data_IF_939785958042
#
_entry.id   IF_939785958042
#
_cell.length_a   1.000
_cell.length_b   1.000
_cell.length_c   1.000
_cell.angle_alpha   90.00
_cell.angle_beta   90.00
_cell.angle_gamma   90.00
#
_symmetry.space_group_name_H-M   'P 1'
#
loop_
_entity.id
_entity.type
_entity.pdbx_description
1 polymer ?
#
# COMPACT_ATOMS: atom_id res chain seq x y z
N UNK A 1 0.60 -14.62 -18.84
CA UNK A 1 -0.57 -13.35 -19.22
C UNK A 1 0.77 -12.32 -20.63
N UNK A 2 0.21 -12.38 -21.83
CA UNK A 2 0.57 -11.32 -22.67
C UNK A 2 0.33 -9.89 -22.46
N UNK A 3 1.74 -9.22 -22.79
CA UNK A 3 1.70 -7.32 -22.33
C UNK A 3 1.34 -7.04 -23.53
N UNK A 4 -0.09 -6.28 -23.21
CA UNK A 4 -0.54 -5.91 -24.53
C UNK A 4 -0.94 -4.42 -23.95
N UNK A 5 -1.04 -3.11 -25.18
CA UNK A 5 -1.79 -2.02 -25.28
C UNK A 5 -2.70 -1.99 -23.92
N UNK A 6 -3.43 -3.27 -24.07
CA UNK A 6 -4.60 -3.08 -23.24
C UNK A 6 -4.43 -3.18 -22.25
N UNK A 7 -3.40 -4.39 -21.27
CA UNK A 7 -3.13 -4.61 -20.09
C UNK A 7 -1.78 -3.85 -20.10
N UNK A 8 -1.47 -3.24 -20.18
CA UNK A 8 -0.45 -2.08 -19.74
C UNK A 8 -1.54 -0.83 -19.57
N UNK A 9 -2.71 -0.62 -20.23
CA UNK A 9 -3.26 0.86 -19.76
C UNK A 9 -4.16 0.60 -18.43
N UNK A 10 -5.04 -1.15 -18.73
CA UNK A 10 -5.66 -1.51 -17.58
C UNK A 10 -4.39 -1.28 -16.34
N UNK A 11 -3.69 -1.50 -16.14
CA UNK A 11 -2.61 -1.62 -14.97
C UNK A 11 -2.40 0.16 -14.72
N UNK A 12 -1.94 1.40 -15.89
CA UNK A 12 -1.97 2.11 -15.72
C UNK A 12 -3.29 2.73 -14.72
N UNK A 13 -3.88 2.93 -14.90
CA UNK A 13 -5.20 3.06 -14.36
C UNK A 13 -5.51 2.34 -13.32
N UNK A 14 -4.95 0.87 -12.88
CA UNK A 14 -5.33 0.76 -11.73
C UNK A 14 -3.76 1.05 -10.96
N UNK A 15 -2.82 1.36 -11.31
CA UNK A 15 -1.72 1.76 -10.12
C UNK A 15 -1.95 3.12 -9.79
N UNK A 16 -2.47 4.16 -10.44
CA UNK A 16 -3.58 5.20 -9.69
C UNK A 16 -4.27 5.36 -8.95
N UNK A 17 -5.16 4.13 -9.08
CA UNK A 17 -6.03 3.87 -8.37
C UNK A 17 -5.52 3.35 -6.54
N UNK A 18 -4.60 2.49 -6.86
CA UNK A 18 -3.90 1.64 -5.82
C UNK A 18 -2.96 3.19 -4.98
N UNK A 19 -2.09 4.10 -5.90
CA UNK A 19 -1.22 4.84 -5.27
C UNK A 19 -2.05 5.37 -4.38
N UNK A 20 -3.24 6.39 -4.90
CA UNK A 20 -4.43 7.23 -4.29
C UNK A 20 -5.07 7.12 -2.92
N UNK A 21 -5.11 5.45 -2.91
CA UNK A 21 -5.50 5.43 -1.56
C UNK A 21 -4.60 4.87 -0.86
N UNK A 22 -3.50 4.33 -1.34
CA UNK A 22 -1.94 4.18 -0.22
C UNK A 22 -1.67 5.77 0.42
N UNK A 23 -1.80 6.71 -0.50
CA UNK A 23 -1.46 8.10 -0.47
C UNK A 23 -2.09 8.62 0.70
N UNK A 24 -3.63 8.57 0.73
CA UNK A 24 -4.95 8.34 1.55
C UNK A 24 -4.72 7.89 3.12
N UNK A 25 -4.46 6.47 3.17
CA UNK A 25 -3.81 6.01 4.31
C UNK A 25 -2.74 6.67 4.78
N UNK A 26 -1.40 6.95 4.70
CA UNK A 26 -0.79 7.85 4.75
C UNK A 26 -1.21 9.18 5.33
N UNK A 27 -1.48 10.19 4.66
CA UNK A 27 -1.75 11.22 4.97
C UNK A 27 -3.19 11.23 6.14
N UNK A 28 -4.13 10.37 5.97
CA UNK A 28 -4.86 9.89 7.69
C UNK A 28 -3.90 9.48 8.67
N UNK A 29 -3.13 9.14 8.83
CA UNK A 29 -1.70 8.87 9.57
C UNK A 29 -1.20 10.42 9.69
N UNK A 30 -0.85 11.16 8.97
CA UNK A 30 -0.65 12.76 9.57
C UNK A 30 -1.54 13.52 10.28
N UNK A 31 -2.71 13.45 9.71
CA UNK A 31 -4.03 14.17 9.84
C UNK A 31 -4.18 13.30 11.90
N UNK A 32 -4.15 12.18 11.89
CA UNK A 32 -4.18 11.57 13.12
C UNK A 32 -3.01 11.62 14.42
N UNK A 33 -1.72 12.39 14.04
CA UNK A 33 -0.91 12.74 14.79
C UNK A 33 -1.47 14.74 14.87
N UNK A 34 -1.74 14.99 13.96
CA UNK A 34 -2.40 16.27 14.39
C UNK A 34 -3.65 16.17 15.40
N UNK A 35 -4.40 15.66 15.14
CA UNK A 35 -5.58 15.27 15.92
C UNK A 35 -5.04 14.79 17.52
N UNK A 36 -4.74 13.98 17.63
CA UNK A 36 -3.53 13.53 18.88
C UNK A 36 -3.01 15.11 19.13
N UNK A 37 -2.09 15.70 19.18
CA UNK A 37 -1.62 16.97 19.44
C UNK A 37 -2.83 18.09 20.08
N UNK A 38 -3.81 18.11 19.03
CA UNK A 38 -5.02 19.08 19.97
C UNK A 38 -5.70 18.23 20.90
N UNK A 39 -5.71 17.15 20.50
CA UNK A 39 -6.49 16.16 22.11
C UNK A 39 -5.35 16.50 23.58
N UNK A 40 -4.38 16.54 23.33
CA UNK A 40 -3.07 16.67 24.24
C UNK A 40 -3.83 18.00 24.71
N UNK A 41 -3.32 19.00 23.89
CA UNK A 41 -3.15 20.41 24.41
C UNK A 41 -4.70 21.01 25.00
N UNK A 42 -5.85 20.09 24.96
CA UNK A 42 -7.08 20.38 25.53
C UNK A 42 -7.60 19.33 26.37
N UNK A 43 -6.85 18.61 27.23
CA UNK A 43 -6.69 17.13 27.54
C UNK A 43 -8.14 17.57 28.61
N UNK A 44 -8.05 18.59 29.29
CA UNK A 44 -8.19 19.12 30.84
C UNK A 44 -9.62 19.39 30.43
N UNK A 45 -10.22 20.19 29.21
CA UNK A 45 -11.31 20.90 28.63
C UNK A 45 -12.18 19.32 28.00
N UNK A 46 -11.89 18.16 27.18
CA UNK A 46 -11.89 17.44 26.94
C UNK A 46 -12.51 16.27 27.76
N UNK A 47 -12.10 16.32 28.99
CA UNK A 47 -12.39 15.64 30.53
C UNK A 47 -12.89 16.35 30.99
N UNK A 48 -13.71 17.54 31.19
CA UNK A 48 -14.38 18.21 32.08
C UNK A 48 -15.86 17.77 31.00
N UNK A 49 -15.69 18.16 30.36
CA UNK A 49 -17.14 17.74 29.14
C UNK A 49 -17.50 16.48 28.38
N UNK A 50 -16.78 15.23 29.00
CA UNK A 50 -16.77 14.10 28.74
C UNK A 50 -16.86 13.77 27.21
N UNK A 51 -15.63 14.23 26.32
CA UNK A 51 -15.14 14.17 24.96
C UNK A 51 -14.44 13.01 24.76
N UNK A 52 -14.01 12.60 25.69
CA UNK A 52 -13.17 11.10 25.74
C UNK A 52 -13.89 9.83 24.95
N UNK A 53 -15.45 9.56 24.83
CA UNK A 53 -15.73 9.12 24.17
C UNK A 53 -15.81 9.39 22.57
N UNK A 54 -15.22 10.54 21.85
CA UNK A 54 -15.86 10.96 20.78
C UNK A 54 -14.19 10.87 20.51
N UNK A 55 -12.90 11.03 21.21
CA UNK A 55 -11.72 10.92 20.73
C UNK A 55 -11.35 9.15 20.53
N UNK A 56 -12.20 8.78 21.48
CA UNK A 56 -11.98 6.75 21.16
C UNK A 56 -12.59 6.34 19.82
N UNK A 57 -13.88 7.08 19.33
CA UNK A 57 -14.50 6.84 18.40
C UNK A 57 -13.76 7.25 17.08
N UNK A 58 -12.98 8.35 17.27
CA UNK A 58 -11.95 9.37 16.22
C UNK A 58 -11.16 8.13 16.14
N UNK A 59 -9.93 7.50 16.91
CA UNK A 59 -8.91 7.04 17.52
C UNK A 59 -9.22 5.08 17.13
N UNK A 60 -10.17 4.36 17.06
CA UNK A 60 -11.04 2.85 16.47
C UNK A 60 -11.54 3.46 14.80
N UNK A 61 -12.14 4.46 14.73
CA UNK A 61 -12.06 4.65 13.18
C UNK A 61 -10.79 4.99 12.34
N UNK A 62 -9.98 5.49 12.95
CA UNK A 62 -8.32 5.88 12.16
C UNK A 62 -7.54 4.03 12.16
N UNK A 63 -7.92 3.32 13.15
CA UNK A 63 -7.24 2.29 13.42
C UNK A 63 -7.52 1.25 12.31
N UNK A 64 -9.16 1.31 12.16
CA UNK A 64 -9.96 0.15 11.24
C UNK A 64 -9.84 0.64 9.81
N UNK A 65 -9.55 2.05 9.51
CA UNK A 65 -9.66 2.57 8.26
C UNK A 65 -8.11 2.10 7.65
N UNK A 66 -7.04 2.57 8.50
CA UNK A 66 -5.52 2.67 7.88
C UNK A 66 -5.25 0.69 8.10
N UNK A 67 -5.86 0.23 9.10
CA UNK A 67 -5.40 -1.78 9.09
C UNK A 67 -6.21 -2.28 7.62
N UNK A 68 -7.47 -1.88 7.23
CA UNK A 68 -8.40 -2.27 6.04
C UNK A 68 -7.58 -1.53 4.71
N UNK A 69 -7.22 -0.52 4.77
CA UNK A 69 -6.48 0.33 3.61
C UNK A 69 -4.80 -1.04 3.35
N UNK A 70 -4.07 -1.15 3.92
CA UNK A 70 -3.31 -2.04 4.37
C UNK A 70 -3.63 -3.72 3.40
N UNK A 71 -4.39 -4.10 4.28
CA UNK A 71 -4.97 -5.83 3.59
C UNK A 71 -5.46 -5.60 2.58
N UNK A 72 -6.32 -4.44 2.19
CA UNK A 72 -7.02 -3.62 0.67
C UNK A 72 -5.78 -4.32 -0.33
N UNK A 73 -4.51 -3.73 0.01
CA UNK A 73 -3.32 -3.63 -1.28
C UNK A 73 -2.66 -5.10 -1.21
N UNK A 74 -2.81 -6.35 0.20
CA UNK A 74 -2.05 -7.05 0.12
C UNK A 74 -2.73 -8.25 -0.01
N UNK A 75 -4.04 -8.24 0.56
CA UNK A 75 -4.16 -9.49 0.49
C UNK A 75 -5.19 -9.92 -1.28
N UNK A 76 -4.65 -10.71 -2.07
CA UNK A 76 -5.04 -10.80 -2.99
C UNK A 76 -6.37 -11.44 -3.21
N UNK A 77 -7.67 -10.96 -4.13
CA UNK A 77 -8.60 -11.52 -4.57
C UNK A 77 -8.72 -11.11 -6.24
N UNK A 78 -8.76 -12.23 -7.17
CA UNK A 78 -8.87 -12.08 -8.50
C UNK A 78 -9.98 -11.12 -9.00
N UNK A 79 -10.51 -10.40 -7.85
CA UNK A 79 -12.03 -9.57 -8.98
C UNK A 79 -11.69 -8.37 -7.92
N UNK A 80 -10.77 -7.90 -7.35
CA UNK A 80 -10.04 -7.01 -6.57
C UNK A 80 -9.02 -6.36 -7.24
N UNK A 81 -8.66 -5.02 -7.20
CA UNK A 81 -7.77 -4.03 -7.55
C UNK A 81 -7.30 -3.81 -6.39
N UNK A 82 -5.36 -4.42 -6.41
CA UNK A 82 -4.79 -4.30 -5.24
C UNK A 82 -3.30 -4.35 -5.91
N UNK A 83 -2.41 -4.22 -4.70
CA UNK A 83 -0.96 -3.96 -5.24
C UNK A 83 -0.48 -5.26 -5.63
N UNK A 84 -0.35 -6.48 -4.91
CA UNK A 84 -0.06 -7.42 -5.05
C UNK A 84 -0.67 -8.37 -6.04
N UNK A 85 -1.69 -8.09 -6.83
CA UNK A 85 -2.40 -8.21 -7.65
C UNK A 85 -1.88 -7.79 -8.95
N UNK A 86 -1.69 -6.58 -8.86
CA UNK A 86 -0.88 -5.97 -9.92
C UNK A 86 0.75 -6.21 -10.42
N UNK A 87 1.58 -6.85 -8.88
CA UNK A 87 2.83 -7.11 -8.77
C UNK A 87 2.78 -8.72 -9.08
N UNK A 88 1.63 -9.51 -9.06
CA UNK A 88 1.52 -11.20 -9.26
C UNK A 88 1.56 -11.20 -11.12
N UNK A 89 0.55 -10.10 -11.80
CA UNK A 89 0.45 -10.17 -12.84
C UNK A 89 1.64 -9.63 -13.32
N UNK A 90 2.34 -8.68 -13.19
CA UNK A 90 3.71 -8.23 -13.58
C UNK A 90 4.80 -9.27 -13.08
N UNK A 91 4.68 -10.19 -12.41
CA UNK A 91 5.91 -10.96 -12.28
C UNK A 91 5.46 -12.16 -13.47
N UNK A 92 4.44 -12.32 -13.55
CA UNK A 92 4.18 -13.54 -14.68
C UNK A 92 4.07 -13.46 -15.60
N UNK A 93 5.02 -12.10 -16.32
CA UNK A 93 5.24 -11.46 -17.26
C UNK A 93 6.30 -10.97 -17.85
N UNK A 94 6.91 -10.87 -16.68
CA UNK A 94 8.35 -10.06 -16.45
C UNK A 94 9.34 -9.94 -17.66
N UNK A 95 9.47 -11.32 -18.13
CA UNK A 95 10.57 -11.09 -19.62
C UNK A 95 10.02 -10.35 -20.65
N UNK A 96 9.17 -10.06 -20.67
CA UNK A 96 8.26 -8.29 -21.62
C UNK A 96 8.52 -7.38 -21.24
N UNK A 97 8.73 -7.07 -19.67
CA UNK A 97 8.70 -5.82 -19.42
C UNK A 97 10.61 -5.57 -19.60
N UNK A 98 10.82 -5.34 -20.72
CA UNK A 98 11.92 -5.11 -21.35
C UNK A 98 11.93 -3.43 -20.66
N UNK A 99 13.38 -3.00 -20.71
CA UNK A 99 13.91 -1.44 -20.46
C UNK A 99 13.56 -0.40 -21.62
N UNK A 100 13.71 -0.98 -22.75
CA UNK A 100 12.76 -0.60 -24.01
C UNK A 100 11.49 -0.45 -24.23
N UNK A 101 10.32 -1.21 -23.35
CA UNK A 101 9.02 -1.01 -23.51
C UNK A 101 8.89 -0.01 -22.31
N UNK A 102 9.47 0.03 -21.48
CA UNK A 102 9.78 1.14 -20.22
C UNK A 102 9.90 2.49 -20.17
N UNK A 103 11.09 2.71 -21.59
CA UNK A 103 11.32 3.92 -22.07
C UNK A 103 10.18 4.20 -23.12
N UNK A 104 9.28 3.51 -23.63
CA UNK A 104 8.25 3.56 -24.44
C UNK A 104 7.26 4.47 -23.64
N UNK A 105 6.88 3.80 -22.60
CA UNK A 105 6.39 4.33 -21.24
C UNK A 105 6.54 5.59 -20.65
N UNK A 106 7.63 5.68 -20.42
CA UNK A 106 8.16 6.80 -19.87
C UNK A 106 9.68 7.37 -20.62
N UNK A 107 9.14 8.29 -21.51
CA UNK A 107 10.13 8.51 -22.27
C UNK A 107 11.33 9.40 -21.49
N UNK A 108 12.41 9.57 -22.17
CA UNK A 108 13.46 10.28 -21.52
C UNK A 108 12.91 11.82 -21.84
N UNK A 109 13.60 12.89 -20.89
CA UNK A 109 13.59 14.11 -21.46
C UNK A 109 14.44 14.63 -21.45
N UNK A 110 14.92 15.05 -22.40
CA UNK A 110 16.69 15.35 -22.27
C UNK A 110 16.89 16.68 -21.58
N UNK A 111 15.63 17.52 -21.59
CA UNK A 111 15.75 18.51 -21.06
C UNK A 111 16.10 18.37 -19.36
N UNK A 112 15.83 17.57 -18.70
CA UNK A 112 15.97 16.95 -17.41
C UNK A 112 17.41 16.99 -16.68
N UNK A 113 18.51 16.70 -17.34
CA UNK A 113 19.50 16.80 -17.50
C UNK A 113 20.35 15.12 -16.71
N UNK A 114 18.66 14.41 -16.63
CA UNK A 114 19.77 13.17 -15.36
C UNK A 114 18.55 11.65 -15.95
N UNK A 115 18.95 10.88 -16.35
CA UNK A 115 18.34 9.36 -16.49
C UNK A 115 18.23 9.12 -15.66
N UNK A 116 17.12 9.36 -15.11
CA UNK A 116 16.34 8.44 -14.04
C UNK A 116 15.55 7.50 -13.74
N UNK A 117 15.16 7.16 -15.71
CA UNK A 117 14.32 5.74 -16.07
C UNK A 117 15.36 4.79 -15.77
N UNK A 118 16.99 4.63 -15.77
CA UNK A 118 17.73 3.68 -15.57
C UNK A 118 17.94 2.87 -14.01
N UNK A 119 18.37 4.36 -13.47
CA UNK A 119 18.27 3.59 -11.44
C UNK A 119 17.25 3.42 -11.11
N UNK A 120 15.55 3.68 -11.64
CA UNK A 120 14.86 3.10 -11.18
C UNK A 120 14.16 1.95 -11.99
N UNK A 121 14.39 2.00 -13.25
CA UNK A 121 14.53 0.32 -13.58
C UNK A 121 15.20 -0.92 -13.23
N UNK A 122 16.28 -0.82 -13.20
CA UNK A 122 17.31 -1.67 -11.89
C UNK A 122 16.51 -2.14 -10.77
N UNK A 123 15.86 -1.21 -10.25
CA UNK A 123 14.99 -1.49 -8.81
C UNK A 123 14.32 -3.14 -8.71
N UNK A 124 13.86 -3.16 -10.22
CA UNK A 124 12.77 -4.19 -10.85
C UNK A 124 14.17 -5.36 -11.76
N UNK A 125 15.17 -4.99 -12.33
CA UNK A 125 16.06 -5.41 -13.27
C UNK A 125 17.72 -5.93 -12.46
N UNK A 126 17.92 -6.90 -12.70
CA UNK A 126 19.15 -7.78 -12.31
C UNK A 126 20.10 -6.82 -13.44
N UNK A 127 19.97 -7.42 -14.45
CA UNK A 127 21.13 -7.18 -15.97
C UNK A 127 20.77 -5.50 -16.26
N UNK A 128 19.44 -5.36 -15.82
CA UNK A 128 19.15 -3.68 -16.92
C UNK A 128 18.32 -3.63 -18.27
N UNK A 129 18.01 -5.17 -18.25
CA UNK A 129 17.49 -5.01 -20.14
C UNK A 129 16.08 -5.91 -19.55
N UNK A 130 15.91 -6.48 -18.54
CA UNK A 130 14.34 -6.84 -18.10
C UNK A 130 14.43 -7.19 -16.87
N UNK A 131 13.05 -7.03 -15.97
CA UNK A 131 12.29 -7.06 -15.06
C UNK A 131 12.80 -8.48 -14.90
N UNK A 132 12.97 -8.75 -13.55
CA UNK A 132 13.42 -9.94 -12.57
C UNK A 132 11.77 -10.48 -11.89
N UNK A 133 11.55 -11.50 -12.44
CA UNK A 133 10.43 -12.16 -12.06
C UNK A 133 10.87 -12.57 -10.41
N UNK A 134 11.75 -12.63 -9.97
CA UNK A 134 12.51 -13.11 -8.62
C UNK A 134 12.36 -11.90 -7.94
N UNK A 135 12.63 -10.85 -8.59
CA UNK A 135 12.80 -9.43 -7.63
C UNK A 135 11.81 -9.22 -7.60
N UNK A 136 10.16 -9.06 -8.22
CA UNK A 136 9.15 -8.86 -7.72
C UNK A 136 8.37 -9.72 -7.11
N UNK A 137 8.73 -11.36 -7.25
CA UNK A 137 8.33 -12.29 -5.87
C UNK A 137 8.91 -12.11 -4.83
N UNK A 138 9.87 -11.36 -4.44
CA UNK A 138 10.83 -11.30 -2.96
C UNK A 138 9.78 -9.79 -2.63
N UNK A 139 9.75 -8.86 -3.51
CA UNK A 139 8.77 -8.05 -3.19
C UNK A 139 7.59 -8.16 -2.40
N UNK A 140 6.91 -9.00 -3.46
CA UNK A 140 5.19 -9.77 -2.84
C UNK A 140 5.54 -10.14 -1.34
N UNK A 141 6.67 -10.91 -1.13
CA UNK A 141 6.77 -11.82 0.26
C UNK A 141 7.02 -10.92 1.35
N UNK A 142 7.64 -9.73 0.99
CA UNK A 142 8.23 -8.85 1.91
C UNK A 142 7.43 -8.31 2.49
N UNK A 143 6.25 -8.11 1.23
CA UNK A 143 4.79 -6.91 1.30
C UNK A 143 4.09 -8.25 2.46
N UNK A 144 3.88 -9.14 2.00
CA UNK A 144 2.73 -10.20 3.23
C UNK A 144 3.59 -10.12 4.42
N UNK A 145 4.89 -10.83 4.43
CA UNK A 145 5.31 -10.73 5.89
C UNK A 145 5.33 -9.67 6.63
N UNK A 146 5.74 -7.89 6.09
CA UNK A 146 5.63 -6.91 6.83
C UNK A 146 4.02 -6.40 7.42
N UNK A 147 2.99 -6.91 6.51
CA UNK A 147 1.49 -6.44 6.78
C UNK A 147 0.71 -7.90 7.65
N UNK A 148 1.44 -9.28 7.69
CA UNK A 148 0.59 -10.01 8.14
C UNK A 148 -0.12 -10.13 9.55
N UNK A 149 0.19 -9.37 10.48
CA UNK A 149 -0.11 -8.75 11.73
C UNK A 149 -1.43 -8.12 11.40
N UNK A 150 -1.47 -7.04 10.69
CA UNK A 150 -2.28 -6.06 10.63
C UNK A 150 -3.65 -6.95 9.82
N UNK A 151 -3.20 -7.82 8.45
CA UNK A 151 -4.03 -8.44 8.32
C UNK A 151 -4.84 -9.22 9.00
N UNK A 152 -4.53 -9.95 9.62
CA UNK A 152 -4.71 -10.91 10.69
C UNK A 152 -5.84 -10.32 11.92
N UNK A 153 -4.91 -9.04 12.02
CA UNK A 153 -6.08 -8.53 13.16
C UNK A 153 -7.50 -7.53 12.32
N UNK A 154 -7.29 -7.42 11.19
CA UNK A 154 -8.34 -7.07 10.12
C UNK A 154 -9.32 -8.46 9.97
N UNK A 155 -8.67 -9.61 10.06
CA UNK A 155 -9.58 -10.46 9.75
C UNK A 155 -10.30 -11.08 10.67
N UNK A 156 -9.54 -11.05 11.85
CA UNK A 156 -10.30 -11.41 13.60
C UNK A 156 -11.14 -10.55 14.31
N UNK A 157 -10.89 -9.04 14.10
CA UNK A 157 -11.40 -8.10 14.99
C UNK A 157 -12.19 -7.22 14.22
N UNK A 158 -12.02 -6.69 12.82
CA UNK A 158 -12.60 -5.76 12.48
C UNK A 158 -13.72 -6.26 11.41
N UNK A 159 -13.25 -7.19 10.16
CA UNK A 159 -14.02 -8.50 9.64
C UNK A 159 -15.00 -8.88 9.93
N UNK A 160 -14.62 -9.57 11.33
CA UNK A 160 -15.25 -10.50 12.37
C UNK A 160 -15.00 -10.43 13.60
N UNK A 161 -15.65 -10.96 14.34
CA UNK A 161 -15.88 -11.17 15.64
C UNK A 161 -15.38 -12.65 16.17
N UNK A 162 -13.82 -12.92 15.73
CA UNK A 162 -13.73 -14.02 16.27
C UNK A 162 -13.73 -14.72 17.68
N UNK A 163 -14.00 -15.70 17.57
CA UNK A 163 -13.97 -16.04 19.32
C UNK A 163 -12.87 -16.67 20.02
N UNK A 164 -11.64 -16.70 19.12
CA UNK A 164 -10.42 -16.86 19.88
C UNK A 164 -9.78 -15.18 19.73
N UNK A 165 -10.31 -14.40 19.20
CA UNK A 165 -9.97 -12.70 18.90
C UNK A 165 -8.07 -12.32 18.90
N UNK A 166 -7.36 -11.75 18.19
CA UNK A 166 -6.18 -11.93 18.08
C UNK A 166 -5.30 -11.64 19.46
N UNK A 167 -4.56 -12.13 19.31
CA UNK A 167 -3.35 -12.87 20.29
C UNK A 167 -2.40 -11.87 20.06
N UNK A 168 -2.47 -11.24 18.69
CA UNK A 168 -0.74 -10.38 18.27
C UNK A 168 -1.18 -9.05 18.88
N UNK A 169 -0.08 -8.10 18.28
CA UNK A 169 0.14 -6.12 18.64
C UNK A 169 0.43 -5.54 17.26
N UNK A 170 -0.89 -5.25 17.02
CA UNK A 170 -1.04 -3.97 16.40
C UNK A 170 -0.40 -2.87 16.84
N UNK A 171 0.30 -1.73 16.81
CA UNK A 171 0.84 -0.42 16.93
C UNK A 171 0.60 0.63 15.99
N UNK A 172 -0.06 2.01 16.00
CA UNK A 172 0.48 3.10 15.40
C UNK A 172 1.69 3.15 14.29
N UNK A 173 2.67 2.47 14.86
CA UNK A 173 3.89 2.58 13.70
C UNK A 173 3.75 1.32 12.71
N UNK A 174 2.87 0.60 13.10
CA UNK A 174 2.35 -0.74 11.92
C UNK A 174 0.92 -0.34 11.03
N UNK A 175 0.81 1.47 10.83
CA UNK A 175 -0.14 1.35 10.32
C UNK A 175 -0.34 2.98 9.80
#
# INVERSE_FOLDING_TARGET
>A
MKLGKKEWARWAEWIERVKSDLQATVNDRAVFHGFGDVVRANEEWIRAHHGGYFCDFVARSYVARSAIGVRRHVKRDDDSVSLVQILSQMKDCAPQLTFDFYLQQFPRNDADGFFWQKPTFKLVSENGVVASGQIIASDIEKLKLLTVQVETFVDKELAHLDRKGFDGRVTFNDL
#
